data_IF_059996158415
#
_entry.id   IF_059996158415
#
_cell.length_a   1.000
_cell.length_b   1.000
_cell.length_c   1.000
_cell.angle_alpha   90.00
_cell.angle_beta   90.00
_cell.angle_gamma   90.00
#
_symmetry.space_group_name_H-M   'P 1'
#
loop_
_entity.id
_entity.type
_entity.pdbx_description
1 polymer ?
#
# COMPACT_ATOMS: atom_id res chain seq x y z
N UNK A 1 -27.00 18.23 -11.36
CA UNK A 1 -25.72 17.55 -10.18
C UNK A 1 -24.70 18.11 -10.51
N UNK A 2 -24.28 18.91 -9.41
CA UNK A 2 -23.24 19.84 -8.95
C UNK A 2 -21.68 19.28 -9.26
N UNK A 3 -20.57 19.63 -10.17
CA UNK A 3 -19.79 18.78 -10.51
C UNK A 3 -18.76 18.83 -9.43
N UNK A 4 -18.47 19.61 -8.19
CA UNK A 4 -18.03 19.29 -7.45
C UNK A 4 -18.25 18.04 -6.60
N UNK A 5 -19.56 17.84 -6.28
CA UNK A 5 -20.19 16.70 -5.39
C UNK A 5 -20.43 15.06 -6.49
N UNK A 6 -20.13 15.53 -7.76
CA UNK A 6 -20.07 14.28 -8.99
C UNK A 6 -18.14 13.85 -8.51
N UNK A 7 -17.25 14.99 -8.44
CA UNK A 7 -16.15 14.66 -8.17
C UNK A 7 -15.43 13.97 -7.10
N UNK A 8 -16.18 14.40 -5.63
CA UNK A 8 -16.11 13.79 -4.39
C UNK A 8 -17.24 12.68 -4.49
N UNK A 9 -18.32 12.25 -4.75
CA UNK A 9 -18.81 10.94 -4.61
C UNK A 9 -17.99 9.59 -5.73
N UNK A 10 -17.22 10.15 -6.93
CA UNK A 10 -16.52 9.71 -8.00
C UNK A 10 -14.90 8.97 -7.06
N UNK A 11 -14.63 10.18 -6.11
CA UNK A 11 -12.97 9.80 -5.53
C UNK A 11 -13.58 8.89 -4.46
N UNK A 12 -14.92 9.12 -3.79
CA UNK A 12 -14.70 7.96 -2.57
C UNK A 12 -15.22 7.07 -3.33
N UNK A 13 -15.74 6.62 -4.14
CA UNK A 13 -15.98 5.53 -4.61
C UNK A 13 -14.84 4.58 -5.42
N UNK A 14 -13.47 5.70 -5.78
CA UNK A 14 -12.40 5.09 -5.98
C UNK A 14 -11.62 4.45 -4.83
N UNK A 15 -11.26 5.40 -3.75
CA UNK A 15 -11.07 4.87 -2.58
C UNK A 15 -11.40 3.92 -1.90
N UNK A 16 -12.79 3.78 -2.18
CA UNK A 16 -13.24 2.52 -1.76
C UNK A 16 -13.01 1.31 -1.65
N UNK A 17 -12.81 1.49 -3.70
CA UNK A 17 -12.16 0.21 -4.23
C UNK A 17 -10.67 0.03 -3.57
N UNK A 18 -10.07 0.83 -3.52
CA UNK A 18 -8.76 0.94 -3.63
C UNK A 18 -8.00 0.29 -2.05
N UNK A 19 -8.97 0.93 -0.84
CA UNK A 19 -8.52 0.50 0.19
C UNK A 19 -9.19 -1.24 0.51
N UNK A 20 -10.25 -1.78 -0.45
CA UNK A 20 -10.98 -2.66 0.16
C UNK A 20 -9.33 -3.53 -0.77
N UNK A 21 -9.10 -3.72 -2.04
CA UNK A 21 -7.93 -4.18 -2.45
C UNK A 21 -6.46 -4.61 -1.60
N UNK A 22 -6.45 -3.69 -1.37
CA UNK A 22 -5.13 -3.03 0.03
C UNK A 22 -5.56 -4.11 1.19
N UNK A 23 -6.92 -4.04 1.86
CA UNK A 23 -7.01 -4.99 3.34
C UNK A 23 -7.28 -6.49 2.57
N UNK A 24 -7.92 -6.84 1.60
CA UNK A 24 -7.68 -7.93 1.08
C UNK A 24 -6.06 -8.76 0.75
N UNK A 25 -5.65 -8.20 0.31
CA UNK A 25 -3.89 -8.49 0.25
C UNK A 25 -3.17 -8.40 1.95
N UNK A 26 -3.46 -7.64 2.59
CA UNK A 26 -2.76 -7.65 4.08
C UNK A 26 -3.19 -8.60 4.35
N UNK A 27 -4.80 -9.07 4.73
CA UNK A 27 -5.62 -10.39 5.18
C UNK A 27 -5.00 -11.52 5.43
N UNK A 28 -4.84 -11.54 3.31
CA UNK A 28 -4.07 -12.90 2.91
C UNK A 28 -2.53 -12.94 2.82
N UNK A 29 -1.89 -12.34 3.10
CA UNK A 29 -1.11 -11.93 3.01
C UNK A 29 0.22 -12.60 3.34
N UNK A 30 -0.31 -14.10 4.67
CA UNK A 30 0.78 -15.14 5.19
C UNK A 30 0.25 -16.07 4.46
N UNK A 31 -1.20 -16.17 3.57
CA UNK A 31 -1.26 -17.31 2.87
C UNK A 31 -0.14 -17.22 1.36
N UNK A 32 -0.65 -16.11 1.07
CA UNK A 32 0.14 -15.83 -0.06
C UNK A 32 2.00 -16.10 0.24
N UNK A 33 2.44 -15.55 0.93
CA UNK A 33 4.00 -15.79 1.42
C UNK A 33 3.91 -17.21 1.70
N UNK A 34 3.17 -17.79 2.63
CA UNK A 34 3.62 -19.55 2.82
C UNK A 34 3.30 -20.60 1.75
N UNK A 35 2.03 -19.95 0.80
CA UNK A 35 2.23 -20.40 -1.06
C UNK A 35 3.45 -20.45 -1.65
N UNK A 36 4.23 -19.38 -1.92
CA UNK A 36 5.47 -19.00 -2.26
C UNK A 36 6.26 -19.81 -2.24
N UNK A 37 6.13 -19.74 -0.94
CA UNK A 37 7.60 -20.57 -0.49
C UNK A 37 7.53 -22.06 -0.29
N UNK A 38 6.05 -22.88 -0.74
CA UNK A 38 5.56 -24.03 -0.87
C UNK A 38 6.27 -24.38 -1.71
N UNK A 39 5.84 -23.48 -3.19
CA UNK A 39 6.91 -23.12 -4.53
C UNK A 39 8.21 -23.10 -4.17
N UNK A 40 8.96 -22.31 -3.74
CA UNK A 40 10.06 -21.54 -3.60
C UNK A 40 10.84 -22.06 -2.32
N UNK A 41 11.78 -22.53 -1.84
CA UNK A 41 11.69 -23.14 -0.52
C UNK A 41 12.77 -21.99 -0.32
N UNK A 42 13.73 -21.32 -1.37
CA UNK A 42 14.76 -20.35 -1.10
C UNK A 42 14.05 -18.90 -0.59
N UNK A 43 12.80 -19.25 -0.75
CA UNK A 43 11.94 -17.75 -0.27
C UNK A 43 11.42 -17.99 1.46
N UNK A 44 12.32 -17.19 1.85
CA UNK A 44 12.28 -16.99 3.29
C UNK A 44 12.07 -15.46 3.71
N UNK A 45 11.14 -15.25 2.94
CA UNK A 45 10.19 -14.09 3.36
C UNK A 45 8.79 -14.32 4.71
N UNK A 46 9.52 -13.35 5.52
CA UNK A 46 8.34 -13.71 6.79
C UNK A 46 7.08 -12.33 6.34
N UNK A 47 5.61 -12.44 6.48
CA UNK A 47 4.70 -11.98 6.15
C UNK A 47 4.74 -10.68 7.87
N UNK A 48 4.68 -11.31 8.39
CA UNK A 48 4.76 -10.53 9.59
C UNK A 48 5.73 -9.46 9.70
N UNK A 49 7.07 -10.10 9.10
CA UNK A 49 8.20 -8.57 9.25
C UNK A 49 7.51 -7.47 7.90
N UNK A 50 7.48 -8.15 7.14
CA UNK A 50 6.63 -7.46 5.72
C UNK A 50 6.15 -6.31 6.54
N UNK A 51 5.31 -6.76 6.92
CA UNK A 51 4.17 -5.77 7.67
C UNK A 51 4.54 -5.16 8.90
N UNK A 52 5.28 -5.48 9.97
CA UNK A 52 6.21 -4.89 10.74
C UNK A 52 6.94 -3.63 10.27
N UNK A 53 7.42 -4.29 9.14
CA UNK A 53 8.36 -2.74 8.70
C UNK A 53 7.03 -1.70 7.99
N UNK A 54 6.19 -2.21 7.33
CA UNK A 54 5.35 -1.02 7.18
C UNK A 54 5.00 -0.61 8.14
N UNK A 55 4.24 -1.15 8.90
CA UNK A 55 4.13 -0.19 10.26
C UNK A 55 4.70 0.79 11.01
N UNK A 56 6.08 0.10 11.25
CA UNK A 56 6.96 1.01 11.40
C UNK A 56 7.84 2.46 10.79
N UNK A 57 7.31 2.34 9.68
CA UNK A 57 7.99 3.30 8.72
C UNK A 57 6.67 4.17 8.21
N UNK A 58 5.35 3.76 8.77
CA UNK A 58 3.98 4.36 8.70
C UNK A 58 3.81 5.50 9.77
N UNK A 59 4.52 4.94 11.11
CA UNK A 59 4.44 5.49 12.86
C UNK A 59 5.27 7.15 12.18
N UNK A 60 6.79 6.73 11.78
CA UNK A 60 7.58 7.79 11.65
C UNK A 60 7.06 8.68 10.50
N UNK A 61 6.19 8.44 9.35
CA UNK A 61 5.43 9.15 8.32
C UNK A 61 4.58 10.19 8.93
N UNK A 62 3.77 9.31 9.78
CA UNK A 62 2.71 10.26 10.27
C UNK A 62 3.22 11.48 10.34
N UNK A 63 4.35 11.74 11.23
CA UNK A 63 4.95 12.96 11.72
C UNK A 63 5.41 13.85 10.68
N UNK A 64 5.54 13.28 9.53
CA UNK A 64 6.02 13.99 8.38
C UNK A 64 4.77 14.67 7.60
N UNK A 65 4.13 13.95 7.87
CA UNK A 65 2.80 13.80 6.96
C UNK A 65 2.12 15.32 6.60
N UNK A 66 1.92 15.93 7.80
CA UNK A 66 1.09 17.41 7.81
C UNK A 66 2.67 18.59 6.93
N UNK A 67 3.44 18.59 7.21
CA UNK A 67 4.75 19.19 6.51
C UNK A 67 4.51 18.96 5.00
N UNK A 68 4.29 17.58 4.43
CA UNK A 68 4.86 17.56 3.20
C UNK A 68 3.42 17.35 2.85
N UNK A 69 2.31 17.23 3.07
CA UNK A 69 0.89 17.53 2.70
C UNK A 69 0.86 19.58 2.39
N UNK A 70 1.49 20.14 3.60
CA UNK A 70 1.65 21.60 2.97
C UNK A 70 1.95 22.08 1.81
N UNK A 71 3.04 21.71 1.50
CA UNK A 71 4.13 21.93 0.91
C UNK A 71 3.64 21.22 -0.55
N UNK A 72 3.51 20.00 -0.88
CA UNK A 72 2.57 19.51 -2.26
C UNK A 72 1.48 20.17 -2.86
N UNK A 73 0.79 19.81 -1.84
CA UNK A 73 -0.70 20.52 -1.54
C UNK A 73 -1.48 19.32 -2.03
N UNK A 74 -3.16 19.09 -1.31
CA UNK A 74 -3.59 17.64 -1.62
C UNK A 74 -4.03 16.66 -2.37
N UNK A 75 -3.93 17.79 -3.27
CA UNK A 75 -4.18 17.21 -4.59
C UNK A 75 -3.05 16.30 -5.46
N UNK A 76 -1.85 16.46 -5.25
CA UNK A 76 -0.78 15.54 -5.01
C UNK A 76 -0.17 14.65 -4.45
N UNK A 77 -0.26 14.86 -3.17
CA UNK A 77 -0.35 14.02 -1.94
C UNK A 77 -0.87 12.76 -2.20
N UNK A 78 -2.10 13.14 -2.80
CA UNK A 78 -3.46 11.69 -3.16
C UNK A 78 -2.77 11.03 -3.94
N UNK A 79 -2.55 11.97 -5.28
CA UNK A 79 -2.09 11.37 -6.73
C UNK A 79 -0.63 9.76 -6.05
N UNK A 80 0.54 10.48 -5.00
CA UNK A 80 1.60 9.82 -4.99
C UNK A 80 0.85 8.78 -4.04
N UNK A 81 0.37 9.26 -3.37
CA UNK A 81 -0.16 7.97 -2.38
C UNK A 81 -0.94 6.49 -3.58
N UNK A 82 -1.88 6.52 -4.02
CA UNK A 82 -2.11 6.29 -4.49
C UNK A 82 -1.55 5.29 -5.62
N UNK A 83 -0.46 5.94 -6.05
CA UNK A 83 0.52 5.28 -6.80
C UNK A 83 1.48 4.06 -5.64
N UNK A 84 1.53 4.64 -4.84
CA UNK A 84 2.17 3.91 -3.64
C UNK A 84 1.55 2.38 -3.20
N UNK A 85 -0.20 2.64 -3.16
CA UNK A 85 -0.52 1.71 -3.12
C UNK A 85 -1.03 0.44 -4.14
N UNK A 86 -1.45 1.08 -5.31
CA UNK A 86 -1.23 0.23 -6.11
C UNK A 86 -0.12 -0.30 -7.28
N UNK A 87 1.07 0.07 -6.18
CA UNK A 87 2.58 -0.29 -6.82
C UNK A 87 2.85 -1.48 -5.41
N UNK A 88 1.99 -1.27 -4.74
CA UNK A 88 2.14 -2.59 -3.57
C UNK A 88 1.66 -3.54 -3.80
N UNK A 89 0.73 -3.28 -4.06
CA UNK A 89 -1.02 -4.45 -4.80
C UNK A 89 0.46 -5.40 -6.23
N UNK A 90 0.63 -4.93 -6.94
CA UNK A 90 1.55 -5.25 -7.93
C UNK A 90 3.15 -5.76 -7.70
N UNK A 91 3.59 -5.20 -6.29
CA UNK A 91 4.88 -5.79 -5.96
C UNK A 91 4.44 -7.49 -5.49
N UNK A 92 3.21 -7.68 -5.15
CA UNK A 92 2.61 -9.01 -4.87
C UNK A 92 2.61 -10.11 -6.33
N UNK A 93 2.36 -9.59 -7.00
CA UNK A 93 2.34 -10.15 -8.42
C UNK A 93 3.87 -10.89 -8.66
N UNK A 94 4.68 -9.81 -8.31
CA UNK A 94 6.25 -10.66 -8.26
C UNK A 94 6.74 -11.34 -8.09
N UNK A 95 6.63 -12.01 -6.96
CA UNK A 95 6.77 -13.13 -6.06
C UNK A 95 8.39 -13.08 -5.73
N UNK A 96 9.23 -11.71 -5.66
CA UNK A 96 10.53 -11.75 -5.49
C UNK A 96 10.61 -11.23 -3.52
N UNK A 97 11.04 -11.65 -3.21
CA UNK A 97 11.71 -10.53 -1.63
C UNK A 97 11.90 -9.29 -1.26
N UNK A 98 12.27 -8.75 -2.10
CA UNK A 98 13.13 -7.33 -2.32
C UNK A 98 12.10 -6.75 -2.94
N UNK A 99 10.88 -7.03 -3.50
CA UNK A 99 9.83 -6.42 -4.28
C UNK A 99 8.54 -5.81 -2.75
N UNK A 100 8.59 -7.06 -2.26
CA UNK A 100 7.65 -6.95 -1.10
C UNK A 100 8.17 -6.33 -0.24
N UNK A 101 9.26 -6.12 0.53
CA UNK A 101 9.90 -5.03 1.12
C UNK A 101 10.35 -3.47 1.02
N UNK A 102 10.02 -3.80 -0.60
CA UNK A 102 10.56 -2.57 -0.80
C UNK A 102 9.11 -1.24 -0.82
N UNK A 103 7.95 -2.59 -0.99
CA UNK A 103 6.62 -2.20 -1.64
C UNK A 103 6.12 -1.72 -0.19
N UNK A 104 6.32 -2.49 1.08
CA UNK A 104 6.18 -2.14 2.45
C UNK A 104 6.81 -0.66 2.86
N UNK A 105 7.75 -0.39 2.46
CA UNK A 105 8.18 0.89 2.71
C UNK A 105 7.94 2.10 2.07
N UNK A 106 7.48 1.51 1.19
CA UNK A 106 6.72 2.86 -0.18
C UNK A 106 5.45 3.51 0.31
N UNK A 107 4.38 1.62 0.95
CA UNK A 107 2.97 2.05 1.22
C UNK A 107 2.92 2.68 2.96
N UNK A 108 4.13 2.54 3.49
CA UNK A 108 4.15 3.17 4.98
C UNK A 108 4.56 4.66 4.73
#
# INVERSE_FOLDING_TARGET
MDRKILNVVLLSVYLMILFSAQYAVLNMQKTIISSIHDEKPEFTVEGFFVTGIMYTVFSVSVWLAPSLICVLGPRLSMAIANIGYIGYLAAFNMEQAWTMYAGAVVVG
#
